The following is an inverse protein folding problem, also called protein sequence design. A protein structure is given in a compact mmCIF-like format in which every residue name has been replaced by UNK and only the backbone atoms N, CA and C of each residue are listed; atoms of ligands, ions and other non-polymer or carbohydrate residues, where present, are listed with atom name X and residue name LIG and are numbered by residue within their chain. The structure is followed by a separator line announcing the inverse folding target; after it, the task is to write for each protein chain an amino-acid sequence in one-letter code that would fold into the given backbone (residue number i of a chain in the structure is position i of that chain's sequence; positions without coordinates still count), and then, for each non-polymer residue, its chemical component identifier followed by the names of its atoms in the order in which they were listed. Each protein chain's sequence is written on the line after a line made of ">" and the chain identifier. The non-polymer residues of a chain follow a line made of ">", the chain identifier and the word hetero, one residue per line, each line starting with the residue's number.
data_IF_925486661406
#
_entry.id   IF_925486661406
#
_cell.length_a   1.000
_cell.length_b   1.000
_cell.length_c   1.000
_cell.angle_alpha   90.00
_cell.angle_beta   90.00
_cell.angle_gamma   90.00
#
_symmetry.space_group_name_H-M   'P 1'
#
loop_
_entity.id
_entity.type
_entity.pdbx_description
1 polymer ?
#
# COMPACT_ATOMS: atom_id res chain seq x y z
N UNK A 1 -23.75 -13.03 6.14
CA UNK A 1 -23.57 -14.37 5.84
C UNK A 1 -22.62 -14.89 4.64
N UNK A 2 -22.79 -14.02 3.08
CA UNK A 2 -22.29 -14.35 1.85
C UNK A 2 -21.63 -15.13 1.45
N UNK A 3 -19.94 -14.73 2.50
CA UNK A 3 -18.96 -15.58 2.30
C UNK A 3 -18.57 -17.06 3.02
N UNK A 4 -19.93 -17.30 3.51
CA UNK A 4 -19.79 -19.04 3.99
C UNK A 4 -20.07 -20.09 3.47
N UNK A 5 -20.36 -19.81 2.18
CA UNK A 5 -21.30 -20.59 1.43
C UNK A 5 -20.48 -21.72 0.71
N UNK A 6 -18.81 -21.36 0.39
CA UNK A 6 -17.96 -22.56 -0.29
C UNK A 6 -17.22 -23.51 0.38
N UNK A 7 -17.51 -23.68 1.87
CA UNK A 7 -16.75 -24.57 2.97
C UNK A 7 -14.94 -24.48 3.06
N UNK A 8 -14.40 -23.86 1.71
CA UNK A 8 -13.21 -23.67 1.70
C UNK A 8 -12.79 -22.52 2.30
N UNK A 9 -12.04 -22.39 3.37
CA UNK A 9 -10.97 -21.01 3.56
C UNK A 9 -11.21 -20.15 2.99
N UNK A 10 -11.46 -18.74 3.18
CA UNK A 10 -11.51 -17.81 2.38
C UNK A 10 -9.87 -16.99 2.71
N UNK A 11 -9.09 -16.68 1.76
CA UNK A 11 -8.36 -15.55 2.19
C UNK A 11 -8.81 -14.00 2.03
N UNK A 12 -7.60 -13.39 3.26
CA UNK A 12 -8.15 -11.69 3.14
C UNK A 12 -7.40 -11.09 2.84
N UNK A 13 -7.60 -10.28 1.08
CA UNK A 13 -6.58 -9.62 0.84
C UNK A 13 -6.96 -7.78 0.86
N UNK A 14 -6.02 -7.21 0.94
CA UNK A 14 -6.46 -5.76 1.39
C UNK A 14 -5.39 -5.09 0.28
N UNK A 15 -6.07 -4.26 -0.69
CA UNK A 15 -6.00 -3.25 -1.23
C UNK A 15 -6.66 -1.60 -0.96
N UNK A 16 -5.47 -0.70 -0.86
CA UNK A 16 -5.65 0.86 -0.84
C UNK A 16 -4.66 1.90 -1.35
N UNK A 17 -5.55 2.57 -1.74
CA UNK A 17 -4.38 3.58 -2.55
C UNK A 17 -4.93 5.32 -1.59
N UNK A 18 -3.76 5.92 -1.44
CA UNK A 18 -4.06 6.94 -0.85
C UNK A 18 -4.37 7.20 0.77
N UNK A 19 -5.77 7.20 0.78
CA UNK A 19 -6.10 7.22 2.74
C UNK A 19 -7.00 5.80 2.59
N UNK A 20 -6.57 4.81 1.47
CA UNK A 20 -7.45 3.93 1.60
C UNK A 20 -6.60 2.96 2.46
N UNK A 21 -5.06 3.51 2.70
CA UNK A 21 -4.10 2.93 4.09
C UNK A 21 -4.12 3.55 5.02
N UNK A 22 -5.37 4.53 5.53
CA UNK A 22 -5.53 4.73 6.76
C UNK A 22 -6.68 3.88 7.27
N UNK A 23 -7.63 3.79 6.11
CA UNK A 23 -8.93 2.54 5.93
C UNK A 23 -8.63 1.16 6.50
N UNK A 24 -7.08 0.51 6.01
CA UNK A 24 -6.96 -0.66 5.90
C UNK A 24 -6.54 -0.95 7.42
N UNK A 25 -5.44 0.37 7.77
CA UNK A 25 -4.73 0.03 9.13
C UNK A 25 -5.78 0.21 10.26
N UNK A 26 -6.90 0.47 10.42
CA UNK A 26 -8.40 0.46 11.42
C UNK A 26 -8.65 -0.59 11.16
N UNK A 27 -8.84 -1.19 9.61
CA UNK A 27 -10.03 -2.59 9.72
C UNK A 27 -9.06 -3.50 9.65
N UNK A 28 -7.64 -3.73 9.42
CA UNK A 28 -6.65 -4.48 9.99
C UNK A 28 -6.59 -5.05 11.60
N UNK A 29 -6.59 -4.00 12.25
CA UNK A 29 -7.07 -3.71 13.65
C UNK A 29 -8.39 -4.67 14.70
N UNK A 30 -9.10 -4.09 13.88
CA UNK A 30 -10.53 -4.45 14.17
C UNK A 30 -10.93 -5.78 13.84
N UNK A 31 -10.43 -6.52 12.58
CA UNK A 31 -10.41 -7.62 12.30
C UNK A 31 -9.99 -8.57 13.27
N UNK A 32 -8.92 -8.29 13.54
CA UNK A 32 -7.88 -8.82 14.43
C UNK A 32 -9.01 -9.25 15.75
N UNK A 33 -9.12 -7.90 16.52
CA UNK A 33 -10.24 -7.85 17.81
C UNK A 33 -11.73 -8.79 17.49
N UNK A 34 -12.35 -9.22 16.47
CA UNK A 34 -13.03 -9.52 16.18
C UNK A 34 -13.21 -10.93 16.26
N UNK A 35 -11.97 -11.26 15.41
CA UNK A 35 -11.96 -12.48 15.32
C UNK A 35 -10.69 -12.88 15.94
N UNK A 36 -10.28 -13.34 16.75
CA UNK A 36 -8.63 -14.17 17.17
C UNK A 36 -8.19 -15.09 16.42
N UNK A 37 -7.06 -14.82 16.14
CA UNK A 37 -6.11 -15.98 15.09
C UNK A 37 -6.49 -15.45 13.34
N UNK A 38 -6.79 -14.62 13.02
CA UNK A 38 -6.86 -14.19 11.52
C UNK A 38 -5.97 -13.62 11.33
N UNK A 39 -5.40 -14.55 10.05
CA UNK A 39 -4.78 -13.91 8.84
C UNK A 39 -5.41 -13.30 8.19
N UNK A 40 -4.56 -12.07 7.46
CA UNK A 40 -4.44 -10.98 6.79
C UNK A 40 -3.10 -11.35 5.53
N UNK A 41 -3.94 -11.88 4.26
CA UNK A 41 -2.82 -12.91 3.33
C UNK A 41 -2.26 -12.00 3.09
N UNK A 42 -2.99 -10.88 2.31
CA UNK A 42 -1.85 -10.14 2.01
C UNK A 42 -2.34 -8.37 2.24
N UNK A 43 -1.87 -7.05 1.96
CA UNK A 43 -1.83 -6.01 2.66
C UNK A 43 -0.96 -5.29 1.26
N UNK A 44 -1.94 -4.34 0.17
CA UNK A 44 -0.96 -3.89 -0.86
C UNK A 44 -1.30 -2.35 -1.04
N UNK A 45 -0.49 -1.50 -0.26
CA UNK A 45 -0.51 -0.13 -0.64
C UNK A 45 -0.29 0.70 -1.61
N UNK A 46 -0.83 1.75 -2.08
CA UNK A 46 -0.58 2.62 -3.16
C UNK A 46 -0.17 4.27 -2.71
N UNK A 47 0.74 4.28 -2.78
CA UNK A 47 0.64 6.25 -2.22
C UNK A 47 0.05 6.20 -1.06
N UNK A 48 0.40 5.21 0.22
CA UNK A 48 -0.53 5.52 1.30
C UNK A 48 -0.09 7.18 1.63
N UNK A 49 -1.28 7.85 2.03
CA UNK A 49 -1.16 9.20 2.55
C UNK A 49 -1.70 8.59 4.22
N UNK A 50 -0.76 7.42 4.73
CA UNK A 50 -0.80 7.21 6.77
C UNK A 50 0.21 7.68 7.42
N UNK A 51 0.39 7.94 8.43
CA UNK A 51 1.55 8.54 9.34
C UNK A 51 2.57 6.83 9.52
N UNK A 52 3.66 7.25 9.18
CA UNK A 52 4.50 6.49 10.29
C UNK A 52 4.46 5.62 11.35
N UNK A 53 3.84 6.66 11.84
CA UNK A 53 3.03 6.42 13.49
C UNK A 53 1.59 5.73 13.45
N UNK A 54 0.41 5.60 12.32
CA UNK A 54 -0.18 4.89 12.10
C UNK A 54 0.31 3.46 11.53
N UNK A 55 1.45 3.20 10.98
CA UNK A 55 2.20 2.36 10.69
C UNK A 55 2.84 1.57 11.72
N UNK A 56 3.26 2.39 12.55
CA UNK A 56 4.32 1.54 13.53
C UNK A 56 3.27 1.11 14.84
N UNK A 57 2.24 1.58 15.06
CA UNK A 57 1.32 1.56 16.26
C UNK A 57 0.05 -0.11 15.08
N UNK A 58 -0.37 0.35 14.53
CA UNK A 58 -1.40 -0.78 13.88
C UNK A 58 -0.83 -1.63 12.49
N UNK A 59 -0.04 -1.47 11.58
CA UNK A 59 0.58 -2.51 10.90
C UNK A 59 1.66 -2.95 11.52
N UNK A 60 2.50 -2.34 11.74
CA UNK A 60 3.50 -3.29 12.28
C UNK A 60 3.92 -4.49 13.61
N UNK A 61 2.71 -4.06 14.31
CA UNK A 61 2.38 -5.08 15.45
C UNK A 61 1.88 -6.55 14.73
N UNK A 62 0.58 -6.15 13.63
CA UNK A 62 0.21 -7.28 13.20
C UNK A 62 1.71 -8.02 11.69
N UNK A 63 2.43 -6.92 11.38
CA UNK A 63 3.35 -7.74 10.37
C UNK A 63 4.42 -8.80 11.20
N UNK A 64 4.65 -8.37 13.04
CA UNK A 64 5.41 -9.04 13.52
C UNK A 64 4.68 -10.15 14.26
N UNK A 65 3.58 -10.58 14.08
CA UNK A 65 2.82 -11.60 14.78
C UNK A 65 3.09 -12.61 14.21
N UNK A 66 3.15 -13.93 15.56
CA UNK A 66 3.28 -15.43 14.92
C UNK A 66 2.67 -15.84 14.18
N UNK A 67 2.67 -16.58 13.62
CA UNK A 67 1.93 -17.36 12.71
C UNK A 67 0.29 -17.89 13.25
N UNK A 68 0.67 -18.34 14.89
CA UNK A 68 -0.29 -18.90 15.46
C UNK A 68 -1.13 -17.50 16.23
N UNK A 69 -1.17 -16.36 15.96
CA UNK A 69 -1.79 -15.29 16.12
C UNK A 69 -2.25 -14.59 14.79
N UNK A 70 -2.82 -13.49 15.30
CA UNK A 70 -3.85 -12.38 14.46
C UNK A 70 -2.91 -12.03 13.94
N UNK A 71 -2.55 -12.03 12.55
CA UNK A 71 -1.64 -10.33 11.53
C UNK A 71 -1.67 -10.44 10.09
N UNK A 72 -0.60 -9.86 9.64
CA UNK A 72 -0.46 -9.85 8.23
C UNK A 72 0.51 -10.69 7.89
N UNK A 73 0.51 -11.55 6.68
CA UNK A 73 1.44 -12.14 6.40
C UNK A 73 2.53 -11.64 5.21
N UNK A 74 2.11 -10.63 4.57
CA UNK A 74 2.68 -10.13 3.86
C UNK A 74 2.15 -8.46 3.45
N UNK A 75 3.45 -7.77 3.41
CA UNK A 75 2.72 -6.27 3.01
C UNK A 75 3.87 -5.55 1.83
N UNK A 76 2.95 -4.94 0.90
CA UNK A 76 3.42 -4.46 -0.07
C UNK A 76 3.24 -2.83 -0.02
N UNK A 77 4.16 -1.76 -0.39
CA UNK A 77 3.64 -0.81 -0.39
C UNK A 77 4.54 0.19 -1.80
N UNK A 78 3.91 0.52 -2.45
CA UNK A 78 4.15 1.20 -3.77
C UNK A 78 4.34 2.79 -3.61
N UNK A 79 5.07 3.31 -3.93
CA UNK A 79 5.59 4.42 -3.64
C UNK A 79 6.69 5.29 -4.72
N UNK A 80 6.24 6.61 -5.27
CA UNK A 80 7.24 7.39 -5.74
C UNK A 80 8.50 7.26 -5.38
N UNK A 81 9.91 7.33 -6.08
CA UNK A 81 10.99 7.79 -5.81
C UNK A 81 11.19 9.08 -5.46
N UNK A 82 11.86 9.53 -4.78
CA UNK A 82 11.67 10.82 -3.95
C UNK A 82 12.23 11.93 -5.07
N UNK A 83 13.05 11.61 -6.34
CA UNK A 83 12.38 12.46 -7.94
C UNK A 83 11.25 12.86 -8.12
N UNK A 84 10.94 11.73 -8.09
CA UNK A 84 9.16 11.50 -8.73
C UNK A 84 8.10 12.41 -7.86
N UNK A 85 8.37 11.86 -7.24
CA UNK A 85 7.62 12.55 -5.78
C UNK A 85 7.89 14.13 -5.60
N UNK A 86 9.19 14.53 -5.91
CA UNK A 86 9.23 15.93 -6.08
C UNK A 86 8.71 16.52 -7.21
N UNK A 87 8.75 15.79 -8.47
CA UNK A 87 8.07 16.09 -9.55
C UNK A 87 6.66 16.11 -9.54
N UNK A 88 6.17 15.25 -8.68
CA UNK A 88 4.57 15.16 -8.97
C UNK A 88 3.65 16.26 -8.11
N UNK A 89 2.81 16.99 -9.19
CA UNK A 89 1.58 17.92 -9.01
C UNK A 89 -0.08 17.16 -8.84
N UNK A 90 -0.30 17.41 -8.59
CA UNK A 90 -2.14 17.27 -8.06
C UNK A 90 -2.82 18.05 -9.14
N UNK A 91 -3.05 17.08 -10.00
CA UNK A 91 -3.83 17.56 -11.33
C UNK A 91 -3.53 19.11 -11.92
N UNK A 92 -2.73 19.67 -12.02
CA UNK A 92 -2.38 20.86 -11.86
C UNK A 92 -2.79 22.20 -11.13
N UNK A 93 -3.90 21.40 -10.27
CA UNK A 93 -4.45 22.73 -9.43
C UNK A 93 -3.32 23.08 -7.92
N UNK A 94 -2.62 21.90 -7.71
CA UNK A 94 -1.56 22.43 -7.33
C UNK A 94 0.05 21.97 -7.55
N UNK A 95 0.51 22.68 -7.94
CA UNK A 95 2.22 22.33 -8.34
C UNK A 95 3.00 21.55 -7.99
N UNK A 96 3.04 20.36 -6.97
CA UNK A 96 3.28 20.48 -5.96
C UNK A 96 3.06 18.54 -5.55
N UNK A 97 4.09 17.61 -5.10
CA UNK A 97 3.40 16.57 -4.53
C UNK A 97 1.67 16.82 -3.50
N UNK A 98 1.04 16.48 -3.35
CA UNK A 98 -0.15 16.11 -2.59
C UNK A 98 0.39 15.55 -1.36
N UNK A 99 1.21 14.31 -0.92
CA UNK A 99 1.89 14.07 0.38
C UNK A 99 2.69 14.84 0.94
N UNK A 100 3.66 15.68 0.16
CA UNK A 100 3.91 17.03 0.94
C UNK A 100 3.37 17.66 1.23
N UNK A 101 2.29 18.07 0.36
CA UNK A 101 1.14 19.00 1.05
C UNK A 101 0.03 18.35 2.64
N UNK A 102 0.02 17.21 2.30
CA UNK A 102 -0.59 16.60 3.42
C UNK A 102 0.35 17.15 4.75
N UNK A 103 1.68 16.59 4.26
CA UNK A 103 2.83 15.99 5.51
C UNK A 103 3.12 17.29 5.80
N UNK A 104 2.98 18.86 5.25
CA UNK A 104 3.20 19.77 5.98
C UNK A 104 2.41 20.21 6.72
N UNK A 105 0.65 20.42 5.91
CA UNK A 105 -0.45 21.53 6.21
C UNK A 105 -1.60 20.55 7.00
N UNK A 106 -1.64 19.27 6.94
CA UNK A 106 -3.07 18.89 7.13
C UNK A 106 -2.89 17.43 8.21
N UNK A 107 -1.88 17.05 8.62
CA UNK A 107 -1.86 16.27 9.68
C UNK A 107 -1.45 17.12 10.95
N UNK A 108 -1.59 16.12 11.80
CA UNK A 108 -1.46 16.79 13.41
C UNK A 108 0.15 17.49 13.89
N UNK A 109 0.60 17.92 14.81
CA UNK A 109 2.06 17.83 14.91
C UNK A 109 2.85 16.84 15.33
N UNK A 110 4.16 16.68 15.03
CA UNK A 110 4.85 17.48 14.36
C UNK A 110 4.83 17.59 12.97
N UNK A 111 5.34 18.93 12.23
CA UNK A 111 5.07 19.40 10.97
C UNK A 111 6.46 19.29 10.84
N UNK A 112 7.03 18.64 9.79
CA UNK A 112 6.02 18.24 8.77
C UNK A 112 6.15 16.47 8.85
N UNK A 113 4.97 15.91 9.44
CA UNK A 113 4.39 14.87 9.65
C UNK A 113 5.16 13.49 8.99
N UNK A 114 5.63 12.47 9.35
CA UNK A 114 5.96 11.45 8.43
C UNK A 114 5.14 10.41 7.93
N UNK A 115 4.99 10.63 6.43
CA UNK A 115 4.26 9.83 5.77
C UNK A 115 4.79 8.84 4.91
N UNK A 116 3.68 7.49 5.32
CA UNK A 116 3.88 6.00 4.75
C UNK A 116 4.41 6.13 3.25
N UNK A 117 3.70 6.66 2.43
CA UNK A 117 3.90 6.65 1.16
C UNK A 117 5.01 8.06 0.70
N UNK A 118 5.87 8.56 1.50
CA UNK A 118 6.64 8.84 0.97
C UNK A 118 8.31 8.39 0.94
N UNK A 119 9.19 8.49 0.15
CA UNK A 119 10.11 7.69 0.32
C UNK A 119 11.24 8.33 1.15
N UNK A 120 11.01 9.56 1.69
CA UNK A 120 12.21 9.90 2.68
C UNK A 120 12.12 9.06 3.68
N UNK A 121 10.70 9.15 4.38
CA UNK A 121 10.00 8.45 5.24
C UNK A 121 10.11 6.87 5.84
N UNK A 122 10.07 6.34 4.54
CA UNK A 122 9.27 5.14 4.47
C UNK A 122 10.54 3.85 3.73
N UNK A 123 11.76 4.59 3.41
CA UNK A 123 12.89 3.16 2.91
C UNK A 123 13.52 2.83 3.23
N UNK A 124 13.44 2.81 5.04
CA UNK A 124 14.15 2.28 5.64
C UNK A 124 13.04 1.01 6.59
N UNK A 125 11.74 1.29 6.43
CA UNK A 125 10.93 0.42 7.02
C UNK A 125 10.96 -0.86 7.08
N UNK A 126 11.03 -1.64 5.65
CA UNK A 126 11.54 -3.07 5.75
C UNK A 126 12.67 -3.73 6.15
N UNK A 127 13.50 -2.77 6.78
CA UNK A 127 14.84 -3.61 7.12
C UNK A 127 14.65 -3.72 8.56
N UNK A 128 13.45 -3.96 9.31
CA UNK A 128 12.96 -4.01 10.51
C UNK A 128 11.71 -5.14 10.39
N UNK A 129 11.26 -5.62 9.09
CA UNK A 129 10.19 -6.66 8.89
C UNK A 129 10.36 -7.28 7.43
N UNK A 130 10.38 -8.71 7.90
CA UNK A 130 10.83 -9.28 6.64
C UNK A 130 10.00 -9.33 5.70
N UNK A 131 8.52 -9.47 6.28
CA UNK A 131 7.37 -9.57 5.11
C UNK A 131 7.17 -8.07 4.56
N UNK A 132 7.04 -6.76 4.74
CA UNK A 132 7.10 -5.65 3.76
C UNK A 132 8.26 -5.76 3.20
N UNK A 133 7.67 -5.47 1.79
CA UNK A 133 8.79 -4.86 0.41
C UNK A 133 7.93 -3.53 0.25
N UNK A 134 9.28 -2.69 -0.21
CA UNK A 134 8.68 -1.42 -0.34
C UNK A 134 9.08 -1.02 -1.54
N UNK A 135 8.44 -0.84 -2.99
CA UNK A 135 8.41 -0.48 -4.15
C UNK A 135 8.16 0.93 -4.33
N UNK A 136 9.50 1.02 -4.98
CA UNK A 136 9.77 2.76 -5.18
C UNK A 136 9.87 2.85 -7.34
N UNK A 137 9.04 3.63 -7.36
CA UNK A 137 8.76 3.46 -9.02
C UNK A 137 9.93 4.55 -9.60
N UNK A 138 10.28 3.90 -10.30
CA UNK A 138 11.64 4.79 -11.40
C UNK A 138 10.73 5.05 -12.57
N UNK A 139 9.25 5.47 -12.80
CA UNK A 139 8.78 5.41 -13.72
C UNK A 139 8.69 5.28 -14.76
N UNK A 140 8.22 5.45 -16.39
CA UNK A 140 8.21 4.92 -17.29
C UNK A 140 9.30 3.90 -17.98
N UNK A 141 10.45 3.75 -17.27
CA UNK A 141 11.49 2.98 -17.98
C UNK A 141 11.72 1.61 -18.07
N UNK A 142 12.30 0.69 -19.03
CA UNK A 142 12.17 -0.68 -19.66
C UNK A 142 12.52 -1.53 -18.34
N UNK A 143 13.33 -1.40 -17.51
CA UNK A 143 13.57 -1.89 -16.00
C UNK A 143 12.49 -2.11 -14.84
N UNK A 144 11.52 -1.25 -15.25
CA UNK A 144 10.51 -0.82 -13.72
C UNK A 144 9.61 -2.68 -13.85
N UNK A 145 9.72 -3.12 -12.43
CA UNK A 145 9.63 -4.26 -12.41
C UNK A 145 7.98 -4.61 -12.04
N UNK A 146 7.37 -3.58 -10.92
CA UNK A 146 6.32 -3.54 -10.06
C UNK A 146 5.64 -2.44 -9.84
N UNK A 147 6.43 -1.36 -10.97
CA UNK A 147 5.12 -0.13 -10.73
C UNK A 147 6.14 0.86 -12.05
N UNK A 148 5.09 1.43 -12.83
CA UNK A 148 5.66 2.74 -13.49
C UNK A 148 5.42 3.67 -13.16
N UNK A 149 4.13 3.98 -12.48
CA UNK A 149 3.33 5.32 -11.48
C UNK A 149 4.37 6.70 -11.64
N UNK A 150 4.30 7.67 -12.12
CA UNK A 150 5.30 9.04 -12.88
C UNK A 150 4.29 9.97 -11.35
N UNK A 151 3.25 9.36 -10.95
CA UNK A 151 2.16 10.55 -10.13
C UNK A 151 1.58 9.82 -8.82
N UNK A 152 1.24 11.07 -8.17
CA UNK A 152 0.70 9.98 -6.72
C UNK A 152 -0.38 9.08 -6.99
N UNK A 153 -1.63 10.02 -7.81
CA UNK A 153 -2.86 9.35 -8.50
C UNK A 153 -2.49 8.64 -9.53
N UNK A 154 -1.63 8.37 -9.95
CA UNK A 154 -0.84 7.12 -11.19
C UNK A 154 -0.91 5.98 -10.79
N UNK A 155 -1.41 5.00 -9.60
CA UNK A 155 -0.77 3.60 -9.57
C UNK A 155 -2.00 2.81 -9.33
N UNK A 156 -3.20 3.03 -8.93
CA UNK A 156 -4.13 2.14 -9.34
C UNK A 156 -4.61 2.38 -10.78
N UNK A 157 -4.07 3.09 -11.71
CA UNK A 157 -4.15 3.31 -13.31
C UNK A 157 -3.02 2.71 -14.07
N UNK A 158 -2.04 2.36 -13.28
CA UNK A 158 -0.79 2.00 -14.03
C UNK A 158 -0.90 0.31 -13.94
N UNK A 159 -0.80 -0.22 -14.91
CA UNK A 159 -1.09 -1.94 -15.32
C UNK A 159 0.04 -3.08 -14.79
N UNK A 160 1.42 -2.16 -14.23
CA UNK A 160 2.40 -2.84 -13.77
C UNK A 160 1.82 -3.02 -12.26
N UNK A 161 1.35 -1.65 -11.44
CA UNK A 161 1.08 -1.85 -10.37
C UNK A 161 0.36 -2.73 -10.07
N UNK A 162 -0.90 -2.80 -10.79
CA UNK A 162 -2.13 -3.64 -11.11
C UNK A 162 -2.02 -5.17 -11.38
N UNK A 163 -0.65 -5.51 -11.72
CA UNK A 163 -0.97 -6.79 -11.89
C UNK A 163 0.24 -7.03 -11.12
N UNK A 164 0.95 -6.46 -9.94
CA UNK A 164 2.19 -7.15 -9.08
C UNK A 164 0.74 -7.17 -8.14
N UNK A 165 0.30 -6.29 -7.84
CA UNK A 165 -1.16 -6.90 -5.99
C UNK A 165 -2.03 -8.03 -6.88
N UNK A 166 -2.05 -8.19 -8.32
CA UNK A 166 -3.07 -9.27 -8.28
C UNK A 166 -2.39 -10.56 -8.59
N UNK A 167 -0.60 -10.66 -8.67
CA UNK A 167 0.27 -11.35 -8.96
C UNK A 167 0.11 -11.90 -7.06
N UNK A 168 0.41 -11.00 -6.16
CA UNK A 168 0.76 -10.97 -4.48
C UNK A 168 -0.77 -11.61 -4.41
N UNK A 169 -1.74 -11.17 -5.00
CA UNK A 169 -3.41 -12.21 -4.37
C UNK A 169 -3.52 -13.70 -4.57
N UNK A 170 -3.07 -13.72 -6.06
CA UNK A 170 -3.07 -15.32 -6.58
C UNK A 170 -2.06 -15.65 -6.09
N UNK A 171 -0.56 -15.43 -6.03
CA UNK A 171 0.30 -16.30 -5.72
C UNK A 171 0.72 -16.90 -7.10
N UNK A 172 0.57 -16.16 -8.10
CA UNK A 172 1.15 -17.02 -9.77
C UNK A 172 0.51 -16.10 -10.50
N UNK A 173 1.13 -15.97 -11.55
CA UNK A 173 1.03 -14.77 -12.49
C UNK A 173 -0.74 -15.10 -13.00
N UNK A 174 -1.23 -13.97 -12.92
CA UNK A 174 -2.31 -13.69 -13.72
C UNK A 174 -2.89 -14.40 -15.04
N UNK A 175 -3.71 -15.39 -15.36
CA UNK A 175 -4.04 -15.48 -16.31
C UNK A 175 -4.69 -14.00 -16.89
N UNK A 176 -4.83 -13.38 -16.97
CA UNK A 176 -5.79 -12.09 -17.31
C UNK A 176 -5.42 -11.05 -16.58
N UNK A 177 -4.39 -9.85 -17.20
CA UNK A 177 -3.90 -9.12 -16.45
C UNK A 177 -4.46 -7.65 -16.88
N UNK A 178 -4.58 -6.72 -16.36
CA UNK A 178 -4.91 -5.40 -15.78
C UNK A 178 -3.80 -4.69 -17.11
N UNK A 179 -4.60 -4.13 -18.19
CA UNK A 179 -4.07 -3.58 -19.14
C UNK A 179 -4.35 -2.22 -19.25
N UNK A 180 -3.72 -0.90 -20.03
CA UNK A 180 -4.39 0.00 -19.81
C UNK A 180 -5.74 0.39 -20.26
N UNK A 181 -6.18 -0.35 -21.13
CA UNK A 181 -8.09 -0.35 -21.28
C UNK A 181 -8.70 -0.91 -20.48
N UNK A 182 -8.50 -1.79 -19.89
CA UNK A 182 -9.08 -2.29 -18.45
C UNK A 182 -8.99 -1.59 -17.16
N UNK A 183 -8.10 -0.90 -17.22
CA UNK A 183 -7.96 0.36 -15.78
C UNK A 183 -8.75 1.75 -16.53
N UNK A 184 -9.07 1.90 -17.43
CA UNK A 184 -9.81 3.64 -17.85
C UNK A 184 -11.27 3.53 -17.10
N UNK A 185 -11.28 4.24 -16.43
CA UNK A 185 -12.32 4.67 -15.87
C UNK A 185 -12.55 5.76 -15.86
#
# INVERSE_FOLDING_TARGET
>A
RALAASGKPKKIHLAGHSTGGILHAYLAVALAALQPGIRISSVSLLAPAATTDLYRTHYRPLLKARKSESGIDRMDIYNLSGKLELDDDVAGVYRKSLLYLVSRSFEETPLPAGLLGMHKYSKNLANSVSNLTIHFSKGRVRSARYTKSESHDGFDNDPKTMNSVLRRILGKTPGKQFTKKSLKY
#
